data_IF_626041508111
#
_entry.id   IF_626041508111
#
_cell.length_a   1.000
_cell.length_b   1.000
_cell.length_c   1.000
_cell.angle_alpha   90.00
_cell.angle_beta   90.00
_cell.angle_gamma   90.00
#
_symmetry.space_group_name_H-M   'P 1'
#
loop_
_entity.id
_entity.type
_entity.pdbx_description
1 polymer ?
2 non-polymer ?
3 non-polymer ?
4 water ?
#
# COMPACT_ATOMS: atom_id res chain seq x y z
N UNK A 10 -8.28 13.59 -21.11
CA UNK A 10 -9.74 13.35 -21.05
C UNK A 10 -10.30 13.93 -19.74
N UNK A 11 -10.88 15.10 -19.93
CA UNK A 11 -11.48 15.89 -18.84
C UNK A 11 -13.00 15.85 -18.88
N UNK A 12 -13.57 15.52 -17.72
CA UNK A 12 -15.03 15.48 -17.55
C UNK A 12 -15.48 16.94 -17.30
N UNK A 13 -16.62 17.26 -17.85
CA UNK A 13 -17.22 18.60 -17.69
C UNK A 13 -17.41 18.88 -16.20
N UNK A 14 -17.09 20.07 -15.80
CA UNK A 14 -17.21 20.49 -14.38
C UNK A 14 -18.70 20.51 -14.02
N UNK A 15 -19.06 19.79 -12.96
CA UNK A 15 -20.44 19.82 -12.45
C UNK A 15 -20.66 21.28 -11.97
N UNK A 16 -21.92 21.60 -11.75
CA UNK A 16 -22.32 22.92 -11.30
C UNK A 16 -21.77 23.36 -9.97
N UNK A 17 -21.80 22.51 -8.96
CA UNK A 17 -21.42 22.96 -7.60
C UNK A 17 -19.98 23.26 -7.42
N UNK A 18 -19.17 23.10 -8.46
CA UNK A 18 -17.70 23.29 -8.31
C UNK A 18 -17.21 24.66 -8.72
N UNK A 19 -16.66 25.43 -7.79
CA UNK A 19 -16.06 26.73 -8.12
C UNK A 19 -14.87 26.45 -9.02
N UNK A 20 -14.85 27.08 -10.19
CA UNK A 20 -13.76 26.89 -11.14
C UNK A 20 -12.37 27.15 -10.57
N UNK A 21 -12.28 27.87 -9.48
CA UNK A 21 -11.06 28.24 -8.81
C UNK A 21 -10.54 27.04 -8.00
N UNK A 22 -11.44 26.07 -7.78
CA UNK A 22 -11.01 24.88 -7.02
C UNK A 22 -10.55 23.81 -8.00
N UNK A 23 -10.60 24.04 -9.29
CA UNK A 23 -10.15 23.05 -10.27
C UNK A 23 -8.62 23.00 -10.29
N UNK A 24 -8.17 21.77 -10.36
CA UNK A 24 -6.74 21.36 -10.42
C UNK A 24 -6.76 19.98 -11.05
N UNK A 25 -6.44 19.87 -12.33
CA UNK A 25 -6.54 18.61 -13.06
C UNK A 25 -5.34 17.67 -12.83
N UNK A 26 -5.38 16.96 -11.78
CA UNK A 26 -4.49 15.88 -11.38
C UNK A 26 -5.03 14.51 -11.88
N UNK A 27 -4.20 13.76 -12.59
CA UNK A 27 -4.51 12.39 -12.99
C UNK A 27 -3.73 11.44 -12.08
N UNK A 28 -4.43 10.85 -11.12
CA UNK A 28 -3.81 9.96 -10.12
C UNK A 28 -3.16 8.74 -10.76
N UNK A 29 -3.52 8.42 -12.00
CA UNK A 29 -3.00 7.31 -12.75
C UNK A 29 -1.80 7.69 -13.58
N UNK A 30 -1.59 9.00 -13.69
CA UNK A 30 -0.50 9.54 -14.50
C UNK A 30 -0.24 11.00 -14.14
N UNK A 31 0.32 11.21 -12.97
CA UNK A 31 0.73 12.54 -12.54
C UNK A 31 1.75 13.06 -13.56
N UNK A 32 1.93 14.36 -13.53
CA UNK A 32 2.83 15.04 -14.45
C UNK A 32 4.29 14.91 -14.17
N UNK A 33 4.71 15.10 -12.94
CA UNK A 33 6.18 15.02 -12.64
C UNK A 33 6.61 13.59 -12.35
N UNK A 34 6.04 12.62 -13.03
CA UNK A 34 6.36 11.21 -12.81
C UNK A 34 7.84 10.93 -12.82
N UNK A 35 8.53 11.41 -13.81
CA UNK A 35 9.99 11.27 -13.95
C UNK A 35 10.74 11.59 -12.68
N UNK A 36 10.31 12.61 -11.95
CA UNK A 36 10.98 13.09 -10.74
C UNK A 36 10.85 12.10 -9.58
N UNK A 37 9.86 11.25 -9.71
CA UNK A 37 9.54 10.28 -8.61
C UNK A 37 8.04 10.39 -8.36
N UNK A 38 7.47 9.36 -7.75
CA UNK A 38 6.05 9.28 -7.52
C UNK A 38 5.55 10.18 -6.42
N UNK A 39 6.14 10.21 -5.26
CA UNK A 39 5.88 10.99 -4.11
C UNK A 39 6.07 12.49 -4.47
N UNK A 40 7.13 12.81 -5.18
CA UNK A 40 7.42 14.15 -5.70
C UNK A 40 6.33 14.58 -6.68
N UNK A 41 5.85 13.73 -7.55
CA UNK A 41 4.79 14.01 -8.49
C UNK A 41 3.49 14.36 -7.79
N UNK A 42 3.04 13.63 -6.81
CA UNK A 42 1.87 13.87 -6.00
C UNK A 42 1.97 15.15 -5.19
N UNK A 43 3.09 15.44 -4.59
CA UNK A 43 3.40 16.58 -3.75
C UNK A 43 3.23 17.92 -4.45
N UNK A 44 3.04 17.95 -5.76
CA UNK A 44 2.69 19.17 -6.47
C UNK A 44 1.34 19.68 -5.91
N UNK A 45 0.51 18.83 -5.39
CA UNK A 45 -0.75 19.16 -4.77
C UNK A 45 -0.53 20.02 -3.57
N UNK A 46 0.72 20.02 -3.09
CA UNK A 46 0.96 20.81 -1.85
C UNK A 46 1.68 22.09 -2.10
N UNK A 47 1.83 22.46 -3.36
CA UNK A 47 2.45 23.78 -3.69
C UNK A 47 1.49 24.89 -3.24
N UNK A 48 2.11 26.04 -3.05
CA UNK A 48 1.42 27.28 -2.59
C UNK A 48 0.24 27.64 -3.46
N UNK A 49 0.26 27.42 -4.73
CA UNK A 49 -0.78 27.60 -5.68
C UNK A 49 -1.99 26.67 -5.56
N UNK A 50 -1.91 25.60 -4.80
CA UNK A 50 -3.04 24.64 -4.84
C UNK A 50 -3.81 24.82 -3.55
N UNK A 51 -5.09 25.04 -3.68
CA UNK A 51 -6.00 25.11 -2.51
C UNK A 51 -5.97 23.68 -1.85
N UNK A 52 -6.31 23.64 -0.60
CA UNK A 52 -6.35 22.51 0.26
C UNK A 52 -7.28 21.39 -0.23
N UNK A 53 -8.30 21.77 -0.91
CA UNK A 53 -9.33 20.83 -1.38
C UNK A 53 -9.59 21.25 -2.80
N UNK A 54 -9.31 20.45 -3.76
CA UNK A 54 -9.39 20.78 -5.16
C UNK A 54 -10.28 19.80 -5.87
N UNK A 55 -10.61 20.04 -7.12
CA UNK A 55 -11.46 19.16 -7.92
C UNK A 55 -10.68 18.86 -9.20
N UNK A 56 -10.61 17.58 -9.57
CA UNK A 56 -9.89 17.26 -10.82
C UNK A 56 -10.95 16.73 -11.76
N UNK A 57 -10.77 17.03 -13.02
CA UNK A 57 -11.75 16.53 -14.03
C UNK A 57 -11.32 15.18 -14.56
N UNK A 58 -10.17 14.69 -14.13
CA UNK A 58 -9.67 13.41 -14.69
C UNK A 58 -10.39 12.28 -13.96
N UNK A 59 -10.38 11.13 -14.60
CA UNK A 59 -10.91 9.90 -13.91
C UNK A 59 -12.33 10.19 -13.48
N UNK A 60 -13.00 10.99 -14.29
CA UNK A 60 -14.35 11.41 -14.22
C UNK A 60 -14.82 12.45 -13.24
N UNK A 61 -13.99 13.12 -12.50
CA UNK A 61 -14.26 14.16 -11.57
C UNK A 61 -14.34 13.72 -10.12
N UNK A 62 -13.55 14.31 -9.26
CA UNK A 62 -13.52 13.94 -7.83
C UNK A 62 -12.70 15.01 -7.12
N UNK A 63 -12.99 15.15 -5.87
CA UNK A 63 -12.26 16.02 -4.93
C UNK A 63 -10.96 15.32 -4.52
N UNK A 64 -9.98 16.06 -4.05
CA UNK A 64 -8.74 15.56 -3.50
C UNK A 64 -8.45 16.44 -2.29
N UNK A 65 -8.21 15.95 -1.14
CA UNK A 65 -7.85 16.75 0.05
C UNK A 65 -6.31 16.69 0.03
N UNK A 66 -5.59 17.80 0.11
CA UNK A 66 -4.14 17.78 -0.08
C UNK A 66 -3.35 17.93 1.20
N UNK A 67 -4.01 18.06 2.31
CA UNK A 67 -3.38 18.29 3.59
C UNK A 67 -3.70 17.24 4.62
N UNK A 68 -2.68 17.01 5.41
CA UNK A 68 -2.71 16.08 6.52
C UNK A 68 -3.92 16.27 7.38
N UNK A 69 -4.17 17.52 7.74
CA UNK A 69 -5.28 17.86 8.69
C UNK A 69 -6.59 17.44 8.03
N UNK A 70 -6.76 17.68 6.76
CA UNK A 70 -8.03 17.35 6.11
C UNK A 70 -8.22 15.84 5.96
N UNK A 71 -7.17 15.19 5.51
CA UNK A 71 -7.19 13.71 5.29
C UNK A 71 -7.55 13.02 6.59
N UNK A 72 -6.96 13.42 7.67
CA UNK A 72 -7.22 12.85 8.98
C UNK A 72 -8.66 13.03 9.37
N UNK A 73 -9.18 14.22 9.23
CA UNK A 73 -10.60 14.52 9.52
C UNK A 73 -11.55 13.73 8.69
N UNK A 74 -11.34 13.67 7.40
CA UNK A 74 -12.26 12.97 6.50
C UNK A 74 -12.25 11.49 6.93
N UNK A 75 -11.08 11.00 7.32
CA UNK A 75 -10.86 9.64 7.75
C UNK A 75 -11.61 9.26 9.00
N UNK A 76 -11.69 10.15 9.94
CA UNK A 76 -12.36 9.99 11.19
C UNK A 76 -13.85 10.01 11.06
N UNK A 77 -14.36 10.81 10.17
CA UNK A 77 -15.70 11.13 9.85
C UNK A 77 -16.57 10.18 9.09
N UNK A 78 -16.69 8.92 9.34
CA UNK A 78 -17.43 7.96 8.50
C UNK A 78 -18.87 8.27 8.25
N UNK A 79 -19.38 9.18 9.02
CA UNK A 79 -20.82 9.60 8.86
C UNK A 79 -21.00 10.23 7.49
N UNK A 80 -20.03 11.14 7.19
CA UNK A 80 -20.08 11.86 5.92
C UNK A 80 -19.32 11.18 4.82
N UNK A 81 -18.15 10.74 5.21
CA UNK A 81 -17.23 10.11 4.20
C UNK A 81 -17.27 8.60 4.37
N UNK A 82 -17.94 7.95 3.46
CA UNK A 82 -18.16 6.50 3.49
C UNK A 82 -17.23 5.72 2.61
N UNK A 83 -16.89 4.49 3.10
CA UNK A 83 -15.99 3.58 2.40
C UNK A 83 -16.75 2.78 1.34
N UNK A 84 -18.06 2.90 1.34
CA UNK A 84 -18.90 2.22 0.35
C UNK A 84 -18.31 2.22 -1.03
N UNK A 85 -17.65 3.31 -1.42
CA UNK A 85 -17.11 3.48 -2.81
C UNK A 85 -15.76 4.22 -2.62
N UNK A 86 -14.75 3.39 -2.27
CA UNK A 86 -13.46 3.88 -1.83
C UNK A 86 -12.45 4.09 -2.90
N UNK A 87 -12.79 3.71 -4.11
CA UNK A 87 -11.87 3.78 -5.26
C UNK A 87 -12.44 4.69 -6.33
N UNK A 88 -11.50 5.35 -6.95
CA UNK A 88 -11.68 6.24 -8.12
C UNK A 88 -10.94 5.45 -9.23
N UNK A 89 -11.48 5.34 -10.40
CA UNK A 89 -12.76 5.91 -10.83
C UNK A 89 -13.94 5.23 -10.19
N UNK A 90 -15.09 5.86 -10.25
CA UNK A 90 -16.33 5.34 -9.64
C UNK A 90 -16.53 3.86 -9.91
N UNK A 91 -16.58 3.43 -11.14
CA UNK A 91 -16.80 2.05 -11.53
C UNK A 91 -15.91 1.05 -10.77
N UNK A 92 -14.67 1.44 -10.53
CA UNK A 92 -13.71 0.67 -9.76
C UNK A 92 -14.17 0.64 -8.29
N UNK A 93 -14.57 1.81 -7.80
CA UNK A 93 -15.00 1.90 -6.39
C UNK A 93 -16.33 1.18 -6.19
N UNK A 94 -17.10 1.13 -7.26
CA UNK A 94 -18.43 0.53 -7.26
C UNK A 94 -18.30 -0.98 -7.32
N UNK A 95 -17.42 -1.47 -8.17
CA UNK A 95 -17.18 -2.88 -8.40
C UNK A 95 -16.47 -3.60 -7.25
N UNK A 96 -15.99 -2.83 -6.29
CA UNK A 96 -15.18 -3.38 -5.17
C UNK A 96 -16.11 -3.60 -3.99
N UNK A 97 -15.96 -4.74 -3.38
CA UNK A 97 -16.89 -5.15 -2.30
C UNK A 97 -16.07 -5.89 -1.25
N UNK A 98 -14.79 -5.48 -1.19
CA UNK A 98 -13.85 -6.04 -0.20
C UNK A 98 -14.30 -5.66 1.20
N UNK A 99 -14.09 -6.59 2.12
CA UNK A 99 -14.48 -6.40 3.53
C UNK A 99 -13.15 -6.48 4.29
N UNK A 100 -12.89 -5.74 5.32
CA UNK A 100 -13.79 -4.75 5.93
C UNK A 100 -13.76 -3.39 5.27
N UNK A 101 -12.95 -3.26 4.21
CA UNK A 101 -12.70 -1.99 3.57
C UNK A 101 -13.92 -1.31 2.97
N UNK A 102 -14.89 -2.02 2.46
CA UNK A 102 -16.04 -1.35 1.83
C UNK A 102 -17.16 -1.14 2.85
N UNK A 103 -16.86 -1.19 4.13
CA UNK A 103 -17.92 -1.00 5.14
C UNK A 103 -17.54 0.05 6.19
N UNK A 104 -18.59 0.64 6.79
CA UNK A 104 -18.35 1.61 7.85
C UNK A 104 -18.74 0.98 9.17
N UNK A 105 -18.25 1.57 10.23
CA UNK A 105 -18.62 1.16 11.57
C UNK A 105 -20.14 1.36 11.63
N UNK A 106 -20.80 0.55 12.40
CA UNK A 106 -20.26 -0.49 13.32
C UNK A 106 -20.15 -1.87 12.68
N UNK A 107 -20.68 -1.96 11.46
CA UNK A 107 -20.69 -3.19 10.66
C UNK A 107 -19.26 -3.70 10.49
N UNK A 108 -18.41 -2.82 10.04
CA UNK A 108 -16.96 -2.95 9.83
C UNK A 108 -16.26 -3.78 10.90
N UNK A 109 -16.47 -3.40 12.14
CA UNK A 109 -15.90 -3.95 13.35
C UNK A 109 -15.88 -5.44 13.55
N UNK A 110 -16.94 -6.17 13.24
CA UNK A 110 -16.95 -7.62 13.44
C UNK A 110 -15.97 -8.28 12.48
N UNK A 111 -16.11 -7.88 11.21
CA UNK A 111 -15.23 -8.39 10.16
C UNK A 111 -13.77 -8.10 10.45
N UNK A 112 -13.51 -6.94 10.99
CA UNK A 112 -12.12 -6.52 11.30
C UNK A 112 -11.50 -7.43 12.36
N UNK A 113 -12.32 -7.73 13.35
CA UNK A 113 -11.85 -8.55 14.50
C UNK A 113 -11.36 -9.90 13.97
N UNK A 114 -12.08 -10.44 12.99
CA UNK A 114 -11.70 -11.73 12.40
C UNK A 114 -10.42 -11.63 11.61
N UNK A 115 -10.36 -10.57 10.77
CA UNK A 115 -9.20 -10.35 9.88
C UNK A 115 -7.93 -10.25 10.72
N UNK A 116 -8.11 -9.71 11.90
CA UNK A 116 -7.09 -9.50 12.91
C UNK A 116 -6.58 -10.86 13.39
N UNK A 117 -7.48 -11.82 13.46
CA UNK A 117 -7.12 -13.18 13.92
C UNK A 117 -6.05 -13.74 12.97
N UNK A 118 -6.34 -13.57 11.68
CA UNK A 118 -5.47 -13.99 10.62
C UNK A 118 -4.15 -13.29 10.43
N UNK A 119 -4.06 -11.97 10.59
CA UNK A 119 -2.88 -11.17 10.36
C UNK A 119 -2.26 -10.49 11.53
N UNK A 120 -2.97 -10.34 12.63
CA UNK A 120 -2.49 -9.61 13.79
C UNK A 120 -1.10 -9.98 14.25
N UNK A 121 -0.77 -9.36 15.40
CA UNK A 121 0.50 -9.48 16.09
C UNK A 121 0.96 -10.93 16.32
N UNK A 122 0.16 -11.68 17.03
CA UNK A 122 0.40 -13.09 17.36
C UNK A 122 0.82 -13.96 16.20
N UNK A 123 0.26 -13.78 15.05
CA UNK A 123 0.64 -14.47 13.82
C UNK A 123 2.04 -14.03 13.38
N UNK A 124 2.38 -12.78 13.63
CA UNK A 124 3.69 -12.29 13.16
C UNK A 124 4.78 -12.90 14.05
N UNK A 125 4.54 -12.84 15.32
CA UNK A 125 5.37 -13.43 16.36
C UNK A 125 5.59 -14.91 15.99
N UNK A 126 4.57 -15.60 15.58
CA UNK A 126 4.66 -17.01 15.19
C UNK A 126 5.49 -17.19 13.93
N UNK A 127 5.30 -16.35 12.91
CA UNK A 127 5.99 -16.47 11.64
C UNK A 127 7.37 -15.86 11.60
N UNK A 128 7.80 -15.25 12.63
CA UNK A 128 9.03 -14.44 12.63
C UNK A 128 10.26 -15.15 12.12
N UNK A 129 10.46 -16.38 12.62
CA UNK A 129 11.55 -17.26 12.22
C UNK A 129 11.45 -17.58 10.74
N UNK A 130 10.27 -17.77 10.16
CA UNK A 130 10.27 -18.01 8.69
C UNK A 130 10.65 -16.73 7.97
N UNK A 131 10.17 -15.59 8.56
CA UNK A 131 10.42 -14.31 7.87
C UNK A 131 11.94 -14.16 7.76
N UNK A 132 12.59 -14.34 8.86
CA UNK A 132 14.07 -14.20 8.97
C UNK A 132 14.78 -15.22 8.09
N UNK A 133 14.24 -16.44 8.07
CA UNK A 133 14.80 -17.54 7.31
C UNK A 133 14.81 -17.19 5.83
N UNK A 134 13.67 -16.80 5.30
CA UNK A 134 13.51 -16.47 3.90
C UNK A 134 14.32 -15.27 3.48
N UNK A 135 14.46 -14.29 4.32
CA UNK A 135 15.23 -13.07 3.95
C UNK A 135 16.69 -13.44 3.87
N UNK A 136 17.15 -14.15 4.92
CA UNK A 136 18.59 -14.55 4.90
C UNK A 136 18.93 -15.37 3.66
N UNK A 137 18.10 -16.31 3.38
CA UNK A 137 18.25 -17.25 2.24
C UNK A 137 18.26 -16.60 0.89
N UNK A 138 17.40 -15.68 0.61
CA UNK A 138 17.28 -14.91 -0.64
C UNK A 138 18.47 -13.95 -0.82
N UNK A 139 18.83 -13.29 0.26
CA UNK A 139 19.97 -12.38 0.27
C UNK A 139 21.25 -13.15 -0.01
N UNK A 140 21.49 -14.18 0.80
CA UNK A 140 22.73 -15.00 0.64
C UNK A 140 22.84 -15.53 -0.78
N UNK A 141 21.71 -15.85 -1.33
CA UNK A 141 21.63 -16.34 -2.69
C UNK A 141 22.02 -15.30 -3.70
N UNK A 142 21.75 -14.03 -3.39
CA UNK A 142 22.02 -12.88 -4.26
C UNK A 142 23.45 -12.38 -4.24
N UNK A 143 23.97 -12.25 -3.07
CA UNK A 143 25.30 -11.77 -2.71
C UNK A 143 26.44 -11.97 -3.62
N UNK A 144 26.83 -13.16 -4.02
CA UNK A 144 27.97 -13.42 -4.89
C UNK A 144 27.79 -12.98 -6.32
N UNK A 145 26.55 -12.76 -6.71
CA UNK A 145 26.22 -12.38 -8.10
C UNK A 145 26.67 -10.97 -8.48
N UNK A 146 26.76 -10.08 -7.53
CA UNK A 146 27.09 -8.69 -7.73
C UNK A 146 25.93 -7.94 -8.43
N UNK A 147 24.76 -8.54 -8.58
CA UNK A 147 23.66 -7.93 -9.29
C UNK A 147 22.33 -8.63 -9.32
N UNK A 148 21.29 -7.83 -9.01
CA UNK A 148 19.90 -8.36 -9.25
C UNK A 148 19.06 -7.31 -9.96
N UNK A 149 17.80 -7.45 -10.03
CA UNK A 149 16.58 -6.87 -10.31
C UNK A 149 15.80 -6.76 -8.99
N UNK A 150 16.19 -6.11 -7.96
CA UNK A 150 15.56 -6.16 -6.68
C UNK A 150 14.06 -6.37 -6.75
N UNK A 151 13.43 -5.77 -7.74
CA UNK A 151 11.97 -5.84 -7.77
C UNK A 151 11.59 -7.29 -8.00
N UNK A 152 12.13 -7.89 -9.03
CA UNK A 152 11.85 -9.30 -9.31
C UNK A 152 12.60 -10.25 -8.43
N UNK A 153 13.86 -10.02 -8.15
CA UNK A 153 14.71 -10.90 -7.35
C UNK A 153 14.46 -10.97 -5.88
N UNK A 154 13.86 -9.97 -5.23
CA UNK A 154 13.71 -9.95 -3.79
C UNK A 154 12.38 -9.36 -3.34
N UNK A 155 12.09 -8.18 -3.85
CA UNK A 155 10.86 -7.46 -3.36
C UNK A 155 9.60 -8.20 -3.70
N UNK A 156 9.49 -8.89 -4.82
CA UNK A 156 8.40 -9.78 -5.16
C UNK A 156 8.35 -11.08 -4.40
N UNK A 157 9.37 -11.93 -4.43
CA UNK A 157 9.40 -13.19 -3.72
C UNK A 157 9.32 -13.15 -2.21
N UNK A 158 10.11 -12.30 -1.61
CA UNK A 158 10.16 -12.17 -0.14
C UNK A 158 8.80 -12.10 0.48
N UNK A 159 8.10 -11.00 0.28
CA UNK A 159 6.79 -10.75 0.90
C UNK A 159 5.77 -11.72 0.41
N UNK A 160 5.92 -12.13 -0.86
CA UNK A 160 4.89 -13.00 -1.47
C UNK A 160 4.97 -14.44 -0.94
N UNK A 161 6.11 -15.03 -0.93
CA UNK A 161 6.26 -16.40 -0.45
C UNK A 161 5.87 -16.46 1.01
N UNK A 162 6.08 -15.42 1.78
CA UNK A 162 5.60 -15.46 3.18
C UNK A 162 4.07 -15.41 3.22
N UNK A 163 3.48 -14.78 2.21
CA UNK A 163 2.01 -14.65 2.29
C UNK A 163 1.39 -15.98 1.87
N UNK A 164 2.00 -16.56 0.85
CA UNK A 164 1.45 -17.81 0.28
C UNK A 164 1.44 -18.84 1.39
N UNK A 165 2.52 -18.87 2.12
CA UNK A 165 2.77 -19.75 3.26
C UNK A 165 1.65 -19.59 4.27
N UNK A 166 1.38 -18.35 4.62
CA UNK A 166 0.39 -17.92 5.56
C UNK A 166 -1.04 -18.32 5.14
N UNK A 167 -1.33 -18.22 3.88
CA UNK A 167 -2.64 -18.42 3.32
C UNK A 167 -2.84 -19.86 2.82
N UNK A 168 -1.79 -20.62 2.78
CA UNK A 168 -1.76 -21.98 2.33
C UNK A 168 -2.06 -22.08 0.87
N UNK A 169 -1.38 -21.30 0.04
CA UNK A 169 -1.63 -21.33 -1.42
C UNK A 169 -0.32 -21.68 -2.14
N UNK A 170 -0.47 -22.26 -3.31
CA UNK A 170 0.68 -22.73 -4.10
C UNK A 170 1.55 -21.66 -4.69
N UNK A 171 2.87 -21.82 -4.56
CA UNK A 171 3.80 -20.85 -5.16
C UNK A 171 3.55 -20.67 -6.63
N UNK A 172 3.06 -21.71 -7.26
CA UNK A 172 2.78 -21.76 -8.70
C UNK A 172 1.74 -20.75 -9.11
N UNK A 173 0.93 -20.30 -8.17
CA UNK A 173 -0.18 -19.37 -8.49
C UNK A 173 0.27 -17.93 -8.50
N UNK A 174 1.46 -17.63 -8.02
CA UNK A 174 1.95 -16.27 -7.92
C UNK A 174 1.82 -15.44 -9.16
N UNK A 175 2.40 -15.89 -10.26
CA UNK A 175 2.44 -15.12 -11.51
C UNK A 175 1.02 -14.63 -11.87
N UNK A 176 0.09 -15.53 -11.64
CA UNK A 176 -1.31 -15.40 -11.97
C UNK A 176 -1.99 -14.36 -11.07
N UNK A 177 -1.82 -14.57 -9.79
CA UNK A 177 -2.41 -13.70 -8.80
C UNK A 177 -1.89 -12.28 -8.84
N UNK A 178 -0.59 -12.20 -9.01
CA UNK A 178 0.18 -10.96 -9.02
C UNK A 178 -0.32 -10.07 -10.13
N UNK A 179 -0.63 -10.64 -11.26
CA UNK A 179 -1.11 -9.87 -12.43
C UNK A 179 -2.48 -9.25 -12.14
N UNK A 180 -3.37 -10.07 -11.62
CA UNK A 180 -4.70 -9.66 -11.27
C UNK A 180 -4.67 -8.53 -10.24
N UNK A 181 -3.74 -8.66 -9.31
CA UNK A 181 -3.55 -7.67 -8.26
C UNK A 181 -3.01 -6.36 -8.85
N UNK A 182 -2.07 -6.45 -9.76
CA UNK A 182 -1.50 -5.29 -10.44
C UNK A 182 -2.59 -4.54 -11.20
N UNK A 183 -3.48 -5.29 -11.78
CA UNK A 183 -4.61 -4.71 -12.53
C UNK A 183 -5.49 -3.86 -11.65
N UNK A 184 -5.71 -4.20 -10.41
CA UNK A 184 -6.57 -3.46 -9.48
C UNK A 184 -5.99 -2.16 -8.98
N UNK A 185 -4.71 -2.12 -8.66
CA UNK A 185 -4.06 -0.94 -8.09
C UNK A 185 -3.43 -0.04 -9.14
N UNK A 186 -2.92 -0.68 -10.19
CA UNK A 186 -2.29 0.11 -11.30
C UNK A 186 -2.78 -0.43 -12.62
N UNK A 187 -4.06 -0.23 -12.84
CA UNK A 187 -4.77 -0.66 -14.05
C UNK A 187 -4.01 -0.27 -15.32
N UNK A 188 -3.91 -1.28 -16.14
CA UNK A 188 -3.11 -1.37 -17.36
C UNK A 188 -3.90 -0.91 -18.59
N UNK A 189 -5.15 -1.29 -18.57
CA UNK A 189 -6.10 -0.99 -19.64
C UNK A 189 -6.47 -2.31 -20.30
N UNK A 190 -5.69 -3.33 -20.01
CA UNK A 190 -5.87 -4.68 -20.57
C UNK A 190 -7.20 -5.29 -20.08
N UNK A 191 -7.55 -4.85 -18.89
CA UNK A 191 -8.78 -5.35 -18.25
C UNK A 191 -9.31 -4.31 -17.25
N UNK A 192 -10.64 -4.25 -17.25
CA UNK A 192 -11.44 -3.37 -16.37
C UNK A 192 -11.31 -3.85 -14.91
N UNK A 193 -11.83 -3.11 -13.94
CA UNK A 193 -11.83 -3.51 -12.55
C UNK A 193 -12.74 -4.71 -12.30
N UNK A 194 -13.95 -4.70 -12.83
CA UNK A 194 -14.92 -5.78 -12.58
C UNK A 194 -14.42 -7.14 -13.08
N UNK A 195 -13.89 -7.15 -14.27
CA UNK A 195 -13.27 -8.36 -14.84
C UNK A 195 -12.11 -8.80 -13.86
N UNK A 196 -11.29 -7.85 -13.43
CA UNK A 196 -10.13 -8.17 -12.62
C UNK A 196 -10.62 -8.81 -11.33
N UNK A 197 -11.64 -8.18 -10.76
CA UNK A 197 -12.24 -8.65 -9.51
C UNK A 197 -12.85 -10.07 -9.66
N UNK A 198 -13.52 -10.28 -10.77
CA UNK A 198 -14.18 -11.55 -11.02
C UNK A 198 -13.23 -12.74 -11.13
N UNK A 199 -12.17 -12.59 -11.84
CA UNK A 199 -11.15 -13.58 -12.09
C UNK A 199 -10.43 -13.91 -10.80
N UNK A 200 -10.11 -12.90 -10.01
CA UNK A 200 -9.49 -13.17 -8.71
C UNK A 200 -10.50 -14.03 -7.90
N UNK A 201 -11.76 -13.69 -8.11
CA UNK A 201 -12.84 -14.35 -7.40
C UNK A 201 -13.06 -15.76 -7.92
N UNK A 202 -12.90 -15.97 -9.21
CA UNK A 202 -13.07 -17.31 -9.82
C UNK A 202 -12.05 -18.27 -9.16
N UNK A 203 -10.93 -17.71 -8.83
CA UNK A 203 -9.79 -18.27 -8.17
C UNK A 203 -10.14 -18.73 -6.76
N UNK A 204 -10.48 -17.81 -5.88
CA UNK A 204 -10.77 -18.11 -4.50
C UNK A 204 -11.93 -19.05 -4.25
N UNK A 205 -12.98 -18.90 -5.03
CA UNK A 205 -14.22 -19.66 -4.82
C UNK A 205 -14.05 -21.12 -4.55
N UNK A 206 -13.43 -21.84 -5.48
CA UNK A 206 -13.22 -23.29 -5.35
C UNK A 206 -12.44 -23.59 -4.08
N UNK A 207 -11.55 -22.65 -3.72
CA UNK A 207 -10.69 -22.78 -2.57
C UNK A 207 -11.47 -22.66 -1.28
N UNK A 208 -12.31 -21.62 -1.19
CA UNK A 208 -13.06 -21.42 0.09
C UNK A 208 -13.98 -22.61 0.29
N UNK A 209 -14.58 -23.10 -0.79
CA UNK A 209 -15.46 -24.27 -0.78
C UNK A 209 -14.80 -25.40 0.03
N UNK A 210 -13.64 -25.75 -0.38
CA UNK A 210 -12.72 -26.76 0.10
C UNK A 210 -12.34 -26.57 1.55
N UNK A 211 -12.05 -25.35 1.99
CA UNK A 211 -11.65 -25.07 3.38
C UNK A 211 -12.85 -24.95 4.30
N UNK A 212 -14.03 -24.88 3.71
CA UNK A 212 -15.23 -24.86 4.62
C UNK A 212 -15.44 -26.35 4.94
N UNK A 213 -15.35 -27.18 3.89
CA UNK A 213 -15.48 -28.64 4.02
C UNK A 213 -14.37 -29.24 4.89
N UNK A 214 -13.13 -29.05 4.43
CA UNK A 214 -11.92 -29.57 5.07
C UNK A 214 -10.92 -28.50 5.51
N UNK A 215 -11.20 -27.96 6.69
CA UNK A 215 -10.42 -26.90 7.28
C UNK A 215 -8.96 -27.27 7.55
N UNK A 216 -8.11 -26.28 7.32
CA UNK A 216 -6.70 -26.31 7.70
C UNK A 216 -6.50 -25.22 8.78
N UNK A 217 -5.23 -24.84 8.88
CA UNK A 217 -4.69 -23.89 9.81
C UNK A 217 -4.30 -22.58 9.11
N UNK A 218 -4.39 -22.57 7.80
CA UNK A 218 -4.01 -21.39 6.99
C UNK A 218 -5.03 -20.28 7.24
N UNK A 219 -4.73 -19.12 6.65
CA UNK A 219 -5.59 -17.93 6.89
C UNK A 219 -6.96 -18.11 6.26
N UNK A 220 -6.99 -18.67 5.07
CA UNK A 220 -8.24 -18.85 4.32
C UNK A 220 -9.21 -19.72 5.09
N UNK A 221 -8.71 -20.80 5.68
CA UNK A 221 -9.43 -21.73 6.55
C UNK A 221 -9.92 -20.97 7.77
N UNK A 222 -9.06 -20.17 8.37
CA UNK A 222 -9.56 -19.43 9.59
C UNK A 222 -10.69 -18.48 9.17
N UNK A 223 -10.53 -17.83 8.02
CA UNK A 223 -11.53 -16.86 7.55
C UNK A 223 -12.84 -17.57 7.20
N UNK A 224 -12.78 -18.54 6.35
CA UNK A 224 -13.87 -19.31 5.82
C UNK A 224 -14.73 -20.00 6.85
N UNK A 225 -14.18 -20.28 8.00
CA UNK A 225 -14.86 -20.96 9.11
C UNK A 225 -15.07 -20.06 10.32
N UNK A 226 -15.01 -18.75 10.16
CA UNK A 226 -15.02 -17.77 11.26
C UNK A 226 -16.43 -17.38 11.65
N UNK A 227 -16.55 -16.74 12.77
CA UNK A 227 -17.79 -16.23 13.37
C UNK A 227 -17.81 -14.70 13.29
N UNK A 228 -18.93 -14.18 12.90
CA UNK A 228 -19.15 -12.73 12.80
C UNK A 228 -20.58 -12.41 13.25
N UNK A 229 -20.63 -11.79 14.42
CA UNK A 229 -21.91 -11.39 15.03
C UNK A 229 -22.76 -12.64 15.30
N UNK A 230 -22.15 -13.53 16.08
CA UNK A 230 -22.64 -14.78 16.56
C UNK A 230 -22.90 -15.90 15.58
N UNK A 231 -23.15 -15.54 14.34
CA UNK A 231 -23.41 -16.49 13.24
C UNK A 231 -22.14 -16.67 12.44
N UNK A 232 -22.17 -17.65 11.57
CA UNK A 232 -21.05 -18.01 10.69
C UNK A 232 -21.03 -17.11 9.45
N UNK A 233 -19.82 -16.77 9.08
CA UNK A 233 -19.58 -15.93 7.88
C UNK A 233 -20.12 -16.66 6.66
N UNK A 234 -20.59 -15.98 5.68
CA UNK A 234 -21.08 -16.64 4.46
C UNK A 234 -19.86 -16.82 3.56
N UNK A 235 -20.07 -17.59 2.54
CA UNK A 235 -19.04 -17.90 1.53
C UNK A 235 -18.67 -16.60 0.84
N UNK A 236 -19.70 -15.81 0.56
CA UNK A 236 -19.55 -14.53 -0.19
C UNK A 236 -18.71 -13.54 0.62
N UNK A 237 -18.98 -13.45 1.92
CA UNK A 237 -18.24 -12.63 2.87
C UNK A 237 -16.77 -13.04 2.99
N UNK A 238 -16.59 -14.38 2.95
CA UNK A 238 -15.23 -14.95 3.07
C UNK A 238 -14.45 -14.62 1.79
N UNK A 239 -15.19 -14.73 0.70
CA UNK A 239 -14.58 -14.50 -0.65
C UNK A 239 -13.99 -13.09 -0.62
N UNK A 240 -14.86 -12.16 -0.26
CA UNK A 240 -14.63 -10.75 -0.06
C UNK A 240 -13.59 -10.37 0.93
N UNK A 241 -13.37 -11.01 2.07
CA UNK A 241 -12.25 -10.69 2.93
C UNK A 241 -10.98 -11.22 2.21
N UNK A 242 -11.08 -12.47 1.78
CA UNK A 242 -9.88 -13.05 1.16
C UNK A 242 -9.35 -12.21 0.04
N UNK A 243 -10.27 -11.56 -0.70
CA UNK A 243 -9.82 -10.72 -1.83
C UNK A 243 -8.87 -9.62 -1.31
N UNK A 244 -9.24 -9.01 -0.21
CA UNK A 244 -8.45 -7.92 0.34
C UNK A 244 -7.06 -8.35 0.81
N UNK A 245 -7.11 -9.54 1.44
CA UNK A 245 -5.89 -10.14 1.98
C UNK A 245 -4.88 -10.37 0.86
N UNK A 246 -5.40 -10.82 -0.27
CA UNK A 246 -4.56 -11.11 -1.42
C UNK A 246 -3.78 -9.92 -1.93
N UNK A 247 -4.46 -8.85 -2.22
CA UNK A 247 -3.95 -7.57 -2.71
C UNK A 247 -3.01 -6.99 -1.67
N UNK A 248 -3.39 -6.96 -0.42
CA UNK A 248 -2.52 -6.42 0.64
C UNK A 248 -1.25 -7.24 0.66
N UNK A 249 -1.42 -8.57 0.66
CA UNK A 249 -0.29 -9.50 0.73
C UNK A 249 0.60 -9.41 -0.49
N UNK A 250 0.04 -9.39 -1.67
CA UNK A 250 0.77 -9.37 -2.90
C UNK A 250 1.37 -8.09 -3.41
N UNK A 251 0.68 -6.99 -3.20
CA UNK A 251 0.90 -5.68 -3.75
C UNK A 251 1.50 -4.62 -2.90
N UNK A 252 1.65 -4.62 -1.62
CA UNK A 252 2.11 -3.51 -0.84
C UNK A 252 3.52 -3.40 -0.36
N UNK A 253 3.93 -4.35 0.41
CA UNK A 253 5.31 -4.46 0.95
C UNK A 253 6.22 -4.56 -0.26
N UNK A 254 5.67 -5.19 -1.25
CA UNK A 254 6.44 -5.47 -2.50
C UNK A 254 6.97 -4.17 -3.10
N UNK A 255 6.06 -3.22 -3.24
CA UNK A 255 6.33 -1.85 -3.74
C UNK A 255 7.04 -1.03 -2.67
N UNK A 256 6.60 -1.13 -1.43
CA UNK A 256 7.31 -0.43 -0.37
C UNK A 256 8.81 -0.66 -0.35
N UNK A 257 9.30 -1.87 -0.49
CA UNK A 257 10.69 -2.28 -0.40
C UNK A 257 11.51 -1.70 -1.54
N UNK A 258 10.90 -1.70 -2.71
CA UNK A 258 11.60 -1.13 -3.89
C UNK A 258 11.87 0.36 -3.70
N UNK A 259 10.88 1.14 -3.23
CA UNK A 259 11.13 2.59 -3.04
C UNK A 259 12.25 2.74 -2.02
N UNK A 260 12.19 1.95 -0.98
CA UNK A 260 13.13 2.06 0.16
C UNK A 260 14.56 1.71 -0.26
N UNK A 261 14.62 0.64 -1.03
CA UNK A 261 15.92 0.11 -1.46
C UNK A 261 16.60 1.04 -2.44
N UNK A 262 15.74 1.57 -3.32
CA UNK A 262 16.17 2.58 -4.31
C UNK A 262 16.76 3.77 -3.56
N UNK A 263 16.10 4.18 -2.49
CA UNK A 263 16.61 5.24 -1.64
C UNK A 263 17.95 4.84 -1.05
N UNK A 264 18.03 3.59 -0.51
CA UNK A 264 19.27 3.19 0.15
C UNK A 264 20.43 3.08 -0.81
N UNK A 265 20.23 2.59 -2.01
CA UNK A 265 21.18 2.47 -3.06
C UNK A 265 21.78 3.84 -3.44
N UNK A 266 21.05 4.90 -3.22
CA UNK A 266 21.54 6.28 -3.52
C UNK A 266 22.11 6.98 -2.35
N UNK A 267 22.01 6.50 -1.16
CA UNK A 267 22.40 7.30 0.04
C UNK A 267 23.27 6.54 1.00
N UNK A 268 24.57 6.47 0.66
CA UNK A 268 25.57 5.78 1.44
C UNK A 268 25.57 6.07 2.90
N UNK A 269 25.42 7.36 3.21
CA UNK A 269 25.43 7.85 4.57
C UNK A 269 24.27 7.27 5.38
N UNK A 270 23.17 7.01 4.72
CA UNK A 270 22.00 6.44 5.42
C UNK A 270 22.24 4.97 5.73
N UNK A 271 22.85 4.33 4.77
CA UNK A 271 23.28 2.94 4.92
C UNK A 271 24.20 2.80 6.15
N UNK A 272 25.20 3.63 6.26
CA UNK A 272 26.16 3.64 7.31
C UNK A 272 25.57 3.85 8.68
N UNK A 273 24.69 4.77 8.75
CA UNK A 273 24.05 5.17 10.02
C UNK A 273 23.41 3.98 10.68
N UNK A 274 22.77 3.18 9.88
CA UNK A 274 21.99 2.00 10.22
C UNK A 274 22.92 0.83 10.58
N UNK A 275 24.04 0.80 9.91
CA UNK A 275 25.09 -0.18 10.12
C UNK A 275 25.77 0.00 11.47
N UNK A 276 26.13 1.19 11.85
CA UNK A 276 26.71 1.54 13.10
C UNK A 276 25.83 1.68 14.29
N UNK A 277 24.60 2.06 14.08
CA UNK A 277 23.66 2.35 15.22
C UNK A 277 22.36 1.64 14.88
N UNK A 278 22.38 0.34 15.07
CA UNK A 278 21.25 -0.56 14.77
C UNK A 278 20.00 -0.27 15.56
N UNK A 279 20.14 0.35 16.70
CA UNK A 279 19.05 0.76 17.57
C UNK A 279 18.11 1.74 16.86
N UNK A 280 18.52 2.18 15.69
CA UNK A 280 17.83 3.15 14.88
C UNK A 280 16.98 2.52 13.81
N UNK A 281 17.20 1.27 13.51
CA UNK A 281 16.36 0.59 12.51
C UNK A 281 14.88 0.87 12.61
N UNK A 282 14.28 0.74 13.75
CA UNK A 282 12.85 0.96 13.97
C UNK A 282 12.47 2.40 13.59
N UNK A 283 13.18 3.33 14.14
CA UNK A 283 13.03 4.76 13.85
C UNK A 283 13.21 5.08 12.39
N UNK A 284 14.14 4.46 11.71
CA UNK A 284 14.34 4.62 10.27
C UNK A 284 13.20 4.05 9.46
N UNK A 285 12.64 2.94 10.01
CA UNK A 285 11.53 2.24 9.33
C UNK A 285 10.31 3.17 9.28
N UNK A 286 10.04 3.87 10.36
CA UNK A 286 8.94 4.80 10.41
C UNK A 286 9.15 5.94 9.41
N UNK A 287 10.36 6.46 9.37
CA UNK A 287 10.73 7.55 8.47
C UNK A 287 10.60 7.15 7.06
N UNK A 288 11.02 5.91 6.68
CA UNK A 288 10.87 5.50 5.26
C UNK A 288 9.38 5.30 4.97
N UNK A 289 8.61 4.85 5.92
CA UNK A 289 7.17 4.68 5.75
C UNK A 289 6.52 6.07 5.48
N UNK A 290 7.01 7.08 6.21
CA UNK A 290 6.53 8.50 5.98
C UNK A 290 6.89 9.00 4.58
N UNK A 291 8.13 8.90 4.18
CA UNK A 291 8.70 9.38 2.92
C UNK A 291 8.36 8.58 1.69
N UNK A 292 8.26 7.25 1.82
CA UNK A 292 7.87 6.43 0.66
C UNK A 292 6.48 5.86 0.78
N UNK A 293 5.64 6.59 1.49
CA UNK A 293 4.19 6.30 1.57
C UNK A 293 3.71 6.10 0.16
N UNK A 294 2.72 5.17 -0.02
CA UNK A 294 2.31 4.85 -1.40
C UNK A 294 0.86 4.50 -1.67
N UNK A 295 -0.03 4.58 -0.70
CA UNK A 295 -1.44 4.26 -0.89
C UNK A 295 -2.26 5.57 -1.05
N UNK A 296 -3.12 5.57 -2.05
CA UNK A 296 -4.03 6.65 -2.31
C UNK A 296 -5.43 6.12 -2.55
N UNK A 297 -6.24 6.12 -1.51
CA UNK A 297 -7.70 5.77 -1.86
C UNK A 297 -8.58 6.87 -1.36
N UNK A 298 -9.91 6.67 -1.25
CA UNK A 298 -10.82 7.76 -0.84
C UNK A 298 -12.13 7.23 -0.36
N UNK A 299 -13.08 8.14 -0.23
CA UNK A 299 -14.42 7.93 0.31
C UNK A 299 -15.49 8.58 -0.54
N UNK A 300 -16.73 8.29 -0.29
CA UNK A 300 -17.90 8.80 -0.99
C UNK A 300 -18.70 9.60 -0.01
N UNK A 301 -19.27 10.69 -0.49
CA UNK A 301 -20.09 11.56 0.43
C UNK A 301 -21.51 10.93 0.48
N UNK A 302 -21.96 10.93 1.71
CA UNK A 302 -23.26 10.30 2.06
C UNK A 302 -24.38 11.33 1.96
N UNK A 303 -23.98 12.58 1.95
CA UNK A 303 -24.92 13.71 1.78
C UNK A 303 -24.15 14.96 1.34
N UNK A 304 -25.00 15.97 1.15
CA UNK A 304 -24.49 17.35 0.89
C UNK A 304 -23.87 17.72 2.26
N UNK A 305 -22.67 18.20 2.24
CA UNK A 305 -21.96 18.51 3.48
C UNK A 305 -20.92 19.55 3.15
N UNK A 306 -20.78 20.46 4.11
CA UNK A 306 -19.87 21.61 3.87
C UNK A 306 -18.61 21.36 4.68
N UNK A 307 -17.55 21.14 3.92
CA UNK A 307 -16.27 20.77 4.57
C UNK A 307 -15.21 21.84 4.33
N UNK A 308 -14.71 22.36 5.42
CA UNK A 308 -13.65 23.39 5.41
C UNK A 308 -13.98 24.46 4.37
N UNK A 309 -15.24 24.90 4.42
CA UNK A 309 -15.78 25.93 3.55
C UNK A 309 -16.09 25.51 2.15
N UNK A 310 -15.91 24.25 1.76
CA UNK A 310 -16.23 23.83 0.35
C UNK A 310 -17.52 23.02 0.46
N UNK A 311 -18.40 23.20 -0.50
CA UNK A 311 -19.67 22.46 -0.48
C UNK A 311 -19.54 21.18 -1.27
N UNK A 312 -19.77 20.10 -0.55
CA UNK A 312 -19.66 18.75 -1.19
C UNK A 312 -21.09 18.23 -1.39
N UNK A 313 -21.33 17.70 -2.56
CA UNK A 313 -22.58 17.07 -2.89
C UNK A 313 -22.62 15.57 -2.61
N UNK A 314 -23.70 15.12 -1.98
CA UNK A 314 -23.92 13.71 -1.70
C UNK A 314 -23.55 12.93 -2.98
N UNK A 315 -22.68 11.93 -2.84
CA UNK A 315 -22.34 11.11 -4.02
C UNK A 315 -21.06 11.52 -4.69
N UNK A 316 -20.52 12.66 -4.24
CA UNK A 316 -19.20 13.14 -4.72
C UNK A 316 -18.19 12.12 -4.11
N UNK A 317 -17.23 11.79 -4.91
CA UNK A 317 -16.09 10.94 -4.39
C UNK A 317 -15.00 11.94 -4.04
N UNK A 318 -14.26 11.66 -2.99
CA UNK A 318 -13.05 12.41 -2.67
C UNK A 318 -11.85 11.49 -2.44
N UNK A 319 -10.72 11.82 -3.04
CA UNK A 319 -9.47 11.05 -2.82
C UNK A 319 -8.83 11.61 -1.56
N UNK A 320 -8.46 10.80 -0.63
CA UNK A 320 -7.81 11.18 0.61
C UNK A 320 -6.45 10.41 0.61
N UNK A 321 -5.54 10.92 -0.16
CA UNK A 321 -4.23 10.28 -0.37
C UNK A 321 -3.50 10.10 0.92
N UNK A 322 -3.52 8.85 1.41
CA UNK A 322 -2.81 8.53 2.68
C UNK A 322 -1.34 8.95 2.56
N UNK A 323 -0.81 8.78 1.38
CA UNK A 323 0.54 9.18 1.02
C UNK A 323 0.90 10.62 1.35
N UNK A 324 -0.10 11.51 1.36
CA UNK A 324 0.12 12.96 1.50
C UNK A 324 0.26 13.51 2.87
N UNK A 325 -0.34 12.97 3.91
CA UNK A 325 -0.20 13.49 5.25
C UNK A 325 1.21 13.75 5.71
N UNK A 326 2.14 12.81 5.47
CA UNK A 326 3.49 12.85 5.99
C UNK A 326 4.44 13.68 5.14
N UNK A 327 4.01 13.93 3.89
CA UNK A 327 4.74 14.73 2.94
C UNK A 327 4.34 16.21 3.08
N UNK A 328 3.45 16.53 3.99
CA UNK A 328 2.97 17.88 4.27
C UNK A 328 3.90 18.56 5.24
N UNK A 329 4.34 19.75 4.87
CA UNK A 329 5.20 20.63 5.61
C UNK A 329 4.58 21.08 6.91
N UNK A 330 3.26 21.10 6.98
CA UNK A 330 2.59 21.53 8.23
C UNK A 330 2.65 20.41 9.26
N UNK A 331 3.02 19.23 8.81
CA UNK A 331 3.10 18.03 9.67
C UNK A 331 4.57 17.66 9.91
N UNK A 332 5.34 17.74 8.85
CA UNK A 332 6.78 17.42 8.92
C UNK A 332 7.66 18.49 8.27
N UNK A 333 8.60 19.05 9.04
CA UNK A 333 9.58 20.00 8.48
C UNK A 333 10.39 19.23 7.43
N UNK A 334 10.74 19.89 6.37
CA UNK A 334 11.55 19.38 5.26
C UNK A 334 11.11 17.97 4.85
N UNK A 335 9.86 17.86 4.45
CA UNK A 335 9.21 16.58 4.19
C UNK A 335 9.91 15.66 3.25
N UNK A 336 10.62 16.14 2.27
CA UNK A 336 11.25 15.36 1.23
C UNK A 336 12.58 14.79 1.70
N UNK A 337 13.05 15.23 2.81
CA UNK A 337 14.30 14.88 3.39
C UNK A 337 14.07 13.70 4.34
N UNK A 338 14.92 12.69 4.13
CA UNK A 338 14.84 11.49 5.02
C UNK A 338 15.79 11.80 6.18
N UNK A 339 15.29 11.79 7.39
CA UNK A 339 16.07 12.04 8.61
C UNK A 339 15.63 11.03 9.66
N UNK A 340 16.57 10.18 10.02
CA UNK A 340 16.36 9.08 10.94
C UNK A 340 16.13 9.49 12.36
N UNK A 341 16.55 10.68 12.69
CA UNK A 341 16.39 11.23 14.04
C UNK A 341 15.32 12.27 14.25
N UNK A 342 14.32 12.34 13.37
CA UNK A 342 13.18 13.26 13.57
C UNK A 342 12.60 13.00 14.95
N UNK A 343 12.33 14.06 15.72
CA UNK A 343 11.73 13.89 17.05
C UNK A 343 10.33 13.30 16.91
N UNK A 344 9.64 13.61 15.83
CA UNK A 344 8.27 13.10 15.60
C UNK A 344 8.08 12.81 14.11
N UNK A 345 7.74 11.57 13.84
CA UNK A 345 7.44 11.16 12.44
C UNK A 345 5.91 11.11 12.38
N UNK A 346 5.33 12.04 11.66
CA UNK A 346 3.87 12.09 11.48
C UNK A 346 3.56 11.53 10.08
N UNK A 347 2.64 10.58 10.03
CA UNK A 347 2.26 9.97 8.75
C UNK A 347 0.90 9.31 8.95
N UNK A 348 0.30 8.90 7.90
CA UNK A 348 -0.96 8.07 7.92
C UNK A 348 -0.79 7.00 6.82
N UNK A 349 0.44 6.47 6.74
CA UNK A 349 0.83 5.46 5.77
C UNK A 349 -0.05 4.23 5.76
N UNK A 350 -0.40 3.80 6.97
CA UNK A 350 -1.27 2.60 7.13
C UNK A 350 -2.71 3.05 7.44
N UNK A 351 -3.09 4.27 6.98
CA UNK A 351 -4.42 4.80 7.17
C UNK A 351 -4.65 5.53 8.46
N UNK A 352 -5.95 5.88 8.58
CA UNK A 352 -6.37 6.65 9.78
C UNK A 352 -7.84 6.43 10.01
N UNK A 353 -8.19 6.48 11.27
CA UNK A 353 -9.60 6.24 11.65
C UNK A 353 -9.87 4.74 11.69
N UNK A 354 -11.16 4.37 11.55
CA UNK A 354 -11.50 2.95 11.85
C UNK A 354 -10.83 1.95 10.96
N UNK A 355 -10.32 2.39 9.83
CA UNK A 355 -9.81 1.45 8.83
C UNK A 355 -8.33 1.24 8.95
N UNK A 356 -7.75 1.51 10.06
CA UNK A 356 -6.28 1.33 10.19
C UNK A 356 -5.89 -0.11 9.78
N UNK A 357 -4.84 -0.22 9.03
CA UNK A 357 -4.23 -1.43 8.55
C UNK A 357 -3.90 -2.42 9.69
N UNK A 358 -4.56 -3.56 9.54
CA UNK A 358 -4.39 -4.74 10.41
C UNK A 358 -3.04 -5.42 10.12
N UNK A 359 -2.60 -5.31 8.90
CA UNK A 359 -1.35 -6.00 8.50
C UNK A 359 -0.11 -5.15 8.64
N UNK A 360 -0.19 -4.10 9.43
CA UNK A 360 0.93 -3.17 9.60
C UNK A 360 2.07 -3.85 10.29
N UNK A 361 1.71 -4.74 11.20
CA UNK A 361 2.70 -5.47 12.05
C UNK A 361 3.52 -6.43 11.21
N UNK A 362 2.84 -7.10 10.32
CA UNK A 362 3.49 -7.99 9.39
C UNK A 362 4.46 -7.12 8.55
N UNK A 363 3.89 -6.01 8.06
CA UNK A 363 4.64 -5.16 7.12
C UNK A 363 5.90 -4.63 7.73
N UNK A 364 5.88 -4.10 8.93
CA UNK A 364 7.02 -3.57 9.64
C UNK A 364 8.07 -4.65 9.90
N UNK A 365 7.59 -5.82 10.27
CA UNK A 365 8.51 -6.96 10.60
C UNK A 365 9.30 -7.31 9.39
N UNK A 366 8.70 -7.36 8.23
CA UNK A 366 9.30 -7.61 6.97
C UNK A 366 10.24 -6.50 6.56
N UNK A 367 9.97 -5.27 6.99
CA UNK A 367 10.87 -4.14 6.54
C UNK A 367 12.16 -4.17 7.35
N UNK A 368 11.92 -4.29 8.63
CA UNK A 368 13.03 -4.27 9.59
C UNK A 368 13.96 -5.45 9.29
N UNK A 369 13.39 -6.56 8.93
CA UNK A 369 14.23 -7.78 8.69
C UNK A 369 15.07 -7.52 7.49
N UNK A 370 14.41 -7.09 6.41
CA UNK A 370 15.05 -6.79 5.13
C UNK A 370 16.19 -5.79 5.33
N UNK A 371 16.00 -4.71 6.08
CA UNK A 371 17.04 -3.73 6.23
C UNK A 371 18.22 -4.34 6.99
N UNK A 372 17.85 -4.98 8.09
CA UNK A 372 18.85 -5.50 9.03
C UNK A 372 19.70 -6.53 8.32
N UNK A 373 19.05 -7.42 7.60
CA UNK A 373 19.70 -8.49 6.90
C UNK A 373 20.43 -8.13 5.66
N UNK A 374 19.90 -7.23 4.85
CA UNK A 374 20.54 -6.83 3.60
C UNK A 374 21.85 -6.11 3.90
N UNK A 375 21.78 -5.16 4.80
CA UNK A 375 22.87 -4.28 5.16
C UNK A 375 24.02 -5.07 5.76
N UNK A 376 23.65 -6.17 6.37
CA UNK A 376 24.56 -7.04 7.09
C UNK A 376 25.50 -7.70 6.07
N UNK A 377 24.96 -8.20 5.02
CA UNK A 377 25.61 -8.95 3.99
C UNK A 377 26.09 -8.10 2.86
N UNK A 378 25.27 -7.19 2.40
CA UNK A 378 25.54 -6.29 1.28
C UNK A 378 25.40 -4.81 1.73
N UNK A 379 26.44 -4.37 2.44
CA UNK A 379 26.49 -3.04 3.01
C UNK A 379 26.71 -1.86 2.09
N UNK A 380 27.16 -2.13 0.91
CA UNK A 380 27.62 -1.22 -0.12
C UNK A 380 27.14 -1.72 -1.47
N UNK A 381 26.26 -0.91 -2.04
CA UNK A 381 25.58 -1.23 -3.31
C UNK A 381 25.07 0.10 -3.89
N UNK A 382 24.79 0.04 -5.18
CA UNK A 382 24.25 1.12 -5.94
C UNK A 382 23.42 0.64 -7.12
N UNK A 383 22.79 1.67 -7.75
CA UNK A 383 21.96 1.46 -8.91
C UNK A 383 22.88 1.22 -10.10
N UNK A 384 22.40 0.39 -11.01
CA UNK A 384 23.20 0.10 -12.20
C UNK A 384 23.41 1.42 -12.95
N UNK A 385 24.64 1.61 -13.37
CA UNK A 385 25.01 2.80 -14.17
C UNK A 385 24.15 2.76 -15.45
N UNK A 386 23.41 3.83 -15.66
CA UNK A 386 22.64 4.02 -16.88
C UNK A 386 21.26 3.41 -16.91
N UNK A 387 20.82 3.00 -15.74
CA UNK A 387 19.47 2.45 -15.57
C UNK A 387 18.64 3.68 -15.13
N UNK A 388 17.49 3.76 -15.69
CA UNK A 388 16.52 4.81 -15.38
C UNK A 388 15.35 4.18 -14.63
N UNK A 389 15.23 4.49 -13.36
CA UNK A 389 14.16 3.97 -12.51
C UNK A 389 12.84 4.66 -12.81
N UNK A 390 11.84 3.85 -13.05
CA UNK A 390 10.50 4.36 -13.30
C UNK A 390 9.53 3.92 -12.23
N UNK A 391 8.80 4.90 -11.74
CA UNK A 391 7.73 4.68 -10.80
C UNK A 391 6.44 4.60 -11.59
N UNK A 392 5.43 4.10 -10.94
CA UNK A 392 4.08 3.99 -11.54
C UNK A 392 3.11 4.50 -10.45
N UNK A 393 2.07 5.15 -10.93
CA UNK A 393 1.07 5.71 -9.99
C UNK A 393 -0.23 4.94 -10.08
N UNK A 394 -0.98 4.98 -9.00
CA UNK A 394 -2.29 4.38 -8.94
C UNK A 394 -2.74 4.30 -7.51
N UNK A 395 -3.70 3.41 -7.23
CA UNK A 395 -4.16 3.26 -5.86
C UNK A 395 -2.97 2.98 -4.94
N UNK A 396 -2.11 2.10 -5.42
CA UNK A 396 -0.84 1.78 -4.71
C UNK A 396 0.23 2.07 -5.77
N UNK A 397 1.23 2.79 -5.43
CA UNK A 397 2.26 3.16 -6.45
C UNK A 397 3.38 2.14 -6.38
N UNK A 398 4.11 2.07 -7.48
CA UNK A 398 5.23 1.10 -7.54
C UNK A 398 6.45 1.56 -8.28
N UNK A 399 7.43 0.65 -8.29
CA UNK A 399 8.70 0.82 -9.05
C UNK A 399 8.62 -0.22 -10.16
N UNK A 400 9.04 0.15 -11.32
CA UNK A 400 8.93 -0.81 -12.49
C UNK A 400 9.98 -1.90 -12.41
N UNK A 401 11.18 -1.57 -12.07
CA UNK A 401 12.37 -2.46 -12.02
C UNK A 401 13.41 -1.72 -11.21
N UNK A 402 14.25 -2.40 -10.48
CA UNK A 402 15.35 -1.84 -9.72
C UNK A 402 16.64 -2.69 -9.87
N UNK A 403 17.39 -2.37 -10.91
CA UNK A 403 18.70 -2.95 -11.17
C UNK A 403 19.75 -2.39 -10.22
N UNK A 404 20.26 -3.27 -9.34
CA UNK A 404 21.29 -2.96 -8.35
C UNK A 404 22.61 -3.59 -8.79
N UNK A 405 23.74 -3.07 -8.38
CA UNK A 405 25.06 -3.62 -8.70
C UNK A 405 25.90 -3.49 -7.45
N UNK A 406 26.88 -4.39 -7.31
CA UNK A 406 27.71 -4.30 -6.10
C UNK A 406 28.96 -5.15 -6.40
N UNK A 407 29.96 -4.89 -5.64
CA UNK A 407 31.22 -5.67 -5.71
C UNK A 407 31.06 -6.80 -4.68
N UNK A 408 31.04 -8.03 -5.15
CA UNK A 408 30.92 -9.21 -4.28
C UNK A 408 32.01 -9.17 -3.22
N UNK A 409 33.12 -8.55 -3.54
CA UNK A 409 34.28 -8.53 -2.62
C UNK A 409 34.05 -7.70 -1.37
N UNK A 410 33.02 -6.88 -1.40
CA UNK A 410 32.68 -5.99 -0.29
C UNK A 410 31.55 -6.59 0.55
N UNK A 411 31.03 -7.72 0.09
CA UNK A 411 29.97 -8.38 0.84
C UNK A 411 30.61 -9.19 1.96
N UNK A 412 29.75 -9.69 2.85
CA UNK A 412 30.05 -10.53 3.99
C UNK A 412 28.95 -11.62 4.09
N UNK A 413 29.41 -12.84 4.06
CA UNK A 413 28.54 -14.03 4.21
C UNK A 413 28.38 -14.21 5.72
N UNK A 414 27.19 -14.53 6.13
CA UNK A 414 26.87 -14.78 7.57
C UNK A 414 26.31 -16.22 7.63
X LIG B 1 -6.07 -1.39 5.23
X LIG B 1 -1.83 0.55 3.89
X LIG B 1 0.18 -3.84 4.02
X LIG B 1 -4.04 -5.78 5.19
X LIG B 1 -5.07 -0.50 4.85
X LIG B 1 -5.28 0.90 4.60
X LIG B 1 -4.16 1.42 4.16
X LIG B 1 -3.14 0.36 4.21
X LIG B 1 -3.78 2.88 3.79
X LIG B 1 -6.68 1.52 4.80
X LIG B 1 -7.40 1.76 3.45
X LIG B 1 -8.66 2.58 3.60
X LIG B 1 -8.81 3.18 4.67
X LIG B 1 -9.34 2.60 2.51
X LIG B 1 -0.93 -0.47 3.80
X LIG B 1 0.51 -0.29 3.60
X LIG B 1 1.10 -1.51 3.64
X LIG B 1 0.02 -2.48 3.85
X LIG B 1 1.15 1.07 3.36
X LIG B 1 2.52 -1.89 3.32
X LIG B 1 3.67 -1.46 3.68
X LIG B 1 -0.77 -4.79 4.36
X LIG B 1 -0.54 -6.21 4.53
X LIG B 1 -1.71 -6.76 4.84
X LIG B 1 -2.73 -5.68 4.80
X LIG B 1 0.83 -6.89 4.37
X LIG B 1 -2.08 -8.21 5.18
X LIG B 1 -2.13 -9.19 4.29
X LIG B 1 -4.97 -4.78 5.42
X LIG B 1 -6.32 -4.93 5.83
X LIG B 1 -6.90 -3.72 5.79
X LIG B 1 -5.89 -2.77 5.33
X LIG B 1 -6.98 -6.27 6.26
X LIG B 1 -8.33 -3.28 6.14
X LIG B 1 -8.59 -2.81 7.57
X LIG B 1 -10.03 -2.40 7.84
X LIG B 1 -10.39 -2.45 9.02
X LIG B 1 -10.76 -2.10 6.82
X LIG B 1 -3.73 -0.78 4.64
X LIG B 1 -1.18 -1.82 4.05
X LIG B 1 -2.09 -4.50 4.55
X LIG B 1 -4.69 -3.41 5.25
X LIG B 1 -2.90 -2.64 4.82
X LIG C 1 -3.10 -2.81 0.70
X LIG C 1 -2.68 -2.96 2.02
X LIG C 1 -3.67 -2.87 2.76
X LIG C 1 -4.76 -2.63 2.05
X LIG C 1 -4.42 -2.55 0.74
X LIG C 1 -5.26 -2.31 -0.49
X LIG C 1 -4.92 -1.23 -1.33
X LIG C 1 -5.65 -1.05 -2.53
X LIG C 1 -6.62 -1.99 -2.87
X LIG C 1 -7.00 -3.01 -2.00
X LIG C 1 -6.23 -3.18 -0.84
#
# INVERSE_FOLDING_TARGET
TTETIQSNANLAPLPPHVPEHLVFDFDMYNPSNLSAGVQEAWAVLQESNVPDLVWTRCNGGHWIATRGQLIREAYEDYRHFSSECPFIPREAGEAYDFIPTSMDPPEQRQFRALANQVVGMPVVDKLENRIQELACSLIESLRPQGQCNFTEDYAEPFPIRIFMLLAGLPEEDIPHLKYLTDQMTRPDGSMTFAEAKEALYDYLIPIIEQRRQKPGTDAISIVANGQVNGRPITSDEAKRMCGLLLVGGLDTVVNFLSFSMEFLAKSPEHRQELIERPERIPAACEELLRRFSLVADGRILTSDYEFHGVQLKKGDQILLPQMLSGLDERENACPMHVDFSRQKVSHTTFGHGSHLCLGQHLARREIIVTLKEWLTRIPDFSIAPGAQIQHKSGIVSGVQALPLVWDPATTKAV
HEM CHA CHB CHC CHD C1A C2A C3A C4A CMA CAA CBA CGA O1A O2A C1B C2B C3B C4B CMB CAB CBB C1C C2C C3C C4C CMC CAC CBC C1D C2D C3D C4D CMD CAD CBD CGD O1D O2D NA NB NC ND FE
PIM N1 C2 N3 C4 C5 C6 C7 C8 C9 C10 C11
#
